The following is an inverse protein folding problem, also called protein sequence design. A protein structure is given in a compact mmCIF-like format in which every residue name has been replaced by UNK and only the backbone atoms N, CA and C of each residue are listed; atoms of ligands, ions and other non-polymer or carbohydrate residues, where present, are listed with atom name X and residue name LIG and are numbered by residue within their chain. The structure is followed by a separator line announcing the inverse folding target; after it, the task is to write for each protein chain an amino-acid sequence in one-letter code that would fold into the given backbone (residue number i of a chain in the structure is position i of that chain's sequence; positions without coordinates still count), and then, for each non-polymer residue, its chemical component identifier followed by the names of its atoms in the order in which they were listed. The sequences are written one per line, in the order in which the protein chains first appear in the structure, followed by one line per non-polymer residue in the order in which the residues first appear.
data_IF_067045901333
#
_entry.id   IF_067045901333
#
_cell.length_a   1.000
_cell.length_b   1.000
_cell.length_c   1.000
_cell.angle_alpha   90.00
_cell.angle_beta   90.00
_cell.angle_gamma   90.00
#
_symmetry.space_group_name_H-M   'P 1'
#
loop_
_entity.id
_entity.type
_entity.pdbx_description
1 polymer ?
#
# COMPACT_ATOMS: atom_id res chain seq x y z
N UNK A 1 7.21 21.07 1.32
CA UNK A 1 8.36 19.70 1.86
C UNK A 1 9.36 19.13 0.50
N UNK A 2 10.31 19.73 0.32
CA UNK A 2 11.22 18.79 -1.13
C UNK A 2 10.86 17.87 -0.69
N UNK A 3 10.62 16.30 -2.01
CA UNK A 3 10.32 15.07 -1.96
C UNK A 3 9.01 14.53 -2.23
N UNK A 4 9.22 13.07 -2.04
CA UNK A 4 8.14 12.50 -2.78
C UNK A 4 6.99 12.41 -1.69
N UNK A 5 5.72 12.75 -1.56
CA UNK A 5 4.65 12.51 -0.86
C UNK A 5 4.09 10.81 -0.91
N UNK A 6 4.30 9.87 -0.51
CA UNK A 6 3.67 8.73 -0.32
C UNK A 6 2.64 8.37 0.17
N UNK A 7 1.15 8.12 -0.26
CA UNK A 7 0.29 7.76 0.30
C UNK A 7 -0.30 6.61 -0.03
N UNK A 8 -0.75 6.01 1.62
CA UNK A 8 -1.24 4.56 1.19
C UNK A 8 -1.51 3.96 2.58
N UNK A 9 -0.88 2.45 2.62
CA UNK A 9 -1.81 1.58 3.91
C UNK A 9 -0.71 0.74 4.30
N UNK A 10 -0.44 0.45 5.86
CA UNK A 10 0.43 -0.41 6.09
C UNK A 10 -0.24 -1.66 6.35
N UNK A 11 0.54 -3.02 5.63
CA UNK A 11 -0.08 -4.46 6.39
C UNK A 11 1.09 -4.80 7.02
N UNK A 12 0.33 -6.08 8.07
CA UNK A 12 1.24 -6.85 8.67
C UNK A 12 0.80 -8.40 7.98
N UNK A 13 1.91 -8.70 7.35
CA UNK A 13 1.54 -10.49 7.08
C UNK A 13 1.79 -11.43 7.84
N UNK A 14 1.18 -12.19 8.14
CA UNK A 14 1.09 -13.29 8.77
C UNK A 14 1.19 -14.72 8.31
N UNK A 15 2.46 -15.04 7.93
CA UNK A 15 2.94 -16.37 7.39
C UNK A 15 3.14 -17.50 8.02
N UNK A 16 2.50 -18.61 7.68
CA UNK A 16 2.72 -19.86 8.21
C UNK A 16 3.26 -20.88 7.38
N UNK A 17 4.15 -21.37 7.43
CA UNK A 17 4.90 -22.47 6.95
C UNK A 17 4.77 -23.82 7.30
N UNK A 18 4.10 -24.88 7.46
CA UNK A 18 4.33 -26.32 8.13
C UNK A 18 5.52 -27.06 7.40
N UNK A 19 5.96 -27.72 8.52
CA UNK A 19 6.77 -28.64 7.97
C UNK A 19 7.32 -29.70 7.25
N UNK A 20 6.06 -30.23 7.42
CA UNK A 20 5.58 -31.34 5.93
C UNK A 20 4.16 -30.98 5.70
N UNK A 21 3.64 -31.87 4.68
CA UNK A 21 2.46 -32.05 4.10
C UNK A 21 1.65 -31.23 4.71
N UNK A 22 1.03 -30.28 4.07
CA UNK A 22 0.18 -29.62 4.40
C UNK A 22 -1.55 -30.16 4.40
N UNK A 23 -2.25 -30.39 5.09
CA UNK A 23 -3.27 -30.64 5.84
C UNK A 23 -4.32 -29.34 6.00
N UNK A 24 -5.51 -29.57 5.26
CA UNK A 24 -6.37 -28.48 5.13
C UNK A 24 -7.21 -28.54 6.49
N UNK A 25 -7.48 -29.98 6.85
CA UNK A 25 -8.05 -30.19 8.77
C UNK A 25 -6.95 -30.62 9.48
N UNK A 26 -6.41 -29.84 9.88
CA UNK A 26 -6.21 -30.51 10.83
C UNK A 26 -4.91 -29.29 11.93
N UNK A 27 -4.53 -29.98 12.51
CA UNK A 27 -2.88 -28.86 13.48
C UNK A 27 -1.70 -29.33 12.53
N UNK A 28 -1.24 -28.43 11.36
CA UNK A 28 0.43 -28.51 10.82
C UNK A 28 1.28 -27.69 11.65
N UNK A 29 2.04 -28.25 12.22
CA UNK A 29 3.39 -27.88 13.05
C UNK A 29 3.82 -27.22 11.87
N UNK A 30 4.42 -25.94 12.43
CA UNK A 30 5.62 -25.32 11.38
C UNK A 30 5.84 -23.80 12.18
N UNK A 31 6.41 -22.78 11.00
CA UNK A 31 6.94 -21.87 11.98
C UNK A 31 5.46 -20.65 11.43
N UNK A 32 5.86 -19.59 12.37
CA UNK A 32 5.06 -18.43 11.77
C UNK A 32 6.04 -17.28 11.42
N UNK A 33 5.82 -16.56 10.60
CA UNK A 33 6.47 -15.26 10.47
C UNK A 33 5.84 -13.85 10.32
N UNK A 34 6.05 -13.09 11.04
CA UNK A 34 5.13 -11.25 10.80
C UNK A 34 6.33 -10.72 9.89
N UNK A 35 5.65 -10.00 9.01
CA UNK A 35 6.42 -9.29 8.06
C UNK A 35 5.74 -8.12 7.60
N UNK A 36 6.74 -6.65 7.26
CA UNK A 36 5.85 -5.80 7.92
C UNK A 36 5.66 -6.08 6.22
N UNK A 37 4.05 -5.09 5.46
CA UNK A 37 3.50 -5.44 4.45
C UNK A 37 3.03 -4.10 4.01
N UNK A 38 2.23 -4.12 2.88
CA UNK A 38 2.20 -2.63 2.29
C UNK A 38 2.75 -2.12 1.14
N UNK A 39 2.29 -1.99 0.06
CA UNK A 39 2.50 -1.53 -1.17
C UNK A 39 3.20 -0.44 -1.01
N UNK A 40 2.16 0.87 -0.73
CA UNK A 40 2.75 1.74 -0.33
C UNK A 40 4.06 2.28 0.80
N UNK A 41 4.01 1.06 1.56
CA UNK A 41 4.62 1.18 2.91
C UNK A 41 6.33 0.64 2.50
N UNK A 42 6.25 -0.34 1.32
CA UNK A 42 7.22 -0.83 0.89
C UNK A 42 8.10 0.35 0.07
N UNK A 43 6.83 0.76 -1.08
CA UNK A 43 7.62 2.39 -1.68
C UNK A 43 7.97 3.34 -1.00
N UNK A 44 7.21 3.91 0.16
CA UNK A 44 8.11 4.75 1.10
C UNK A 44 9.48 4.39 1.81
N UNK A 45 9.95 3.21 2.16
CA UNK A 45 10.79 2.16 2.85
C UNK A 45 12.00 2.67 1.22
N UNK A 46 11.61 1.63 0.43
CA UNK A 46 12.94 1.55 -0.86
C UNK A 46 13.08 3.30 -0.82
N UNK A 47 12.36 4.13 -1.00
CA UNK A 47 12.80 5.40 -1.82
C UNK A 47 13.40 5.83 -0.83
N UNK A 48 13.56 5.96 0.83
CA UNK A 48 14.38 5.78 1.71
C UNK A 48 15.37 5.76 1.91
N UNK A 49 15.25 4.19 1.37
CA UNK A 49 17.10 3.52 1.26
C UNK A 49 17.79 4.19 0.40
N UNK A 50 17.28 4.73 -0.79
CA UNK A 50 17.89 5.12 -1.91
C UNK A 50 18.45 6.67 -1.54
N UNK A 51 17.67 7.30 -0.21
CA UNK A 51 18.16 8.25 0.10
C UNK A 51 17.23 9.68 -0.54
N UNK A 52 16.22 9.08 -1.17
CA UNK A 52 15.34 10.06 -1.36
C UNK A 52 14.73 10.68 -0.63
N UNK A 53 14.33 11.91 -0.41
CA UNK A 53 13.35 12.27 0.52
C UNK A 53 12.08 11.65 0.73
N UNK A 54 10.98 11.25 1.61
CA UNK A 54 9.99 10.86 1.79
C UNK A 54 9.25 11.23 2.79
N UNK A 55 7.94 11.59 2.47
CA UNK A 55 7.42 11.67 3.38
C UNK A 55 5.67 10.56 3.09
N UNK A 56 5.60 10.09 4.21
CA UNK A 56 4.32 9.08 4.17
C UNK A 56 3.27 9.32 4.95
N UNK A 57 2.03 8.95 4.08
CA UNK A 57 1.01 9.99 5.12
C UNK A 57 -0.10 8.21 5.00
N UNK A 58 -0.11 7.82 5.98
CA UNK A 58 -0.71 6.57 6.15
C UNK A 58 -1.59 6.66 8.02
N UNK A 59 -1.77 5.27 8.26
CA UNK A 59 -2.86 5.57 9.63
C UNK A 59 -2.49 4.09 10.18
N UNK A 60 -2.05 4.32 11.58
CA UNK A 60 -1.74 3.49 12.17
C UNK A 60 -2.87 3.31 13.34
N UNK A 61 -2.38 2.80 14.60
CA UNK A 61 -3.56 2.02 15.67
C UNK A 61 -2.57 1.90 17.16
N UNK A 62 -3.38 1.55 17.81
CA UNK A 62 -2.42 1.36 19.37
C UNK A 62 -2.06 0.10 19.13
N UNK A 63 -2.18 -1.18 18.50
CA UNK A 63 -1.79 -2.42 18.75
C UNK A 63 -0.08 -2.03 18.88
N UNK A 64 0.41 -3.38 19.62
CA UNK A 64 1.94 -3.43 19.07
C UNK A 64 2.58 -3.76 17.77
N UNK A 65 1.79 -4.64 17.15
CA UNK A 65 2.37 -4.37 15.83
C UNK A 65 2.03 -3.06 14.79
N UNK A 66 1.01 -2.09 15.20
CA UNK A 66 1.39 -0.96 14.36
C UNK A 66 2.04 -0.24 14.63
N UNK A 67 2.62 0.00 16.30
CA UNK A 67 3.56 0.62 16.69
C UNK A 67 4.46 0.38 16.00
N UNK A 68 5.17 -1.05 16.00
CA UNK A 68 6.48 -1.61 15.75
C UNK A 68 6.78 -1.22 14.12
N UNK A 69 5.82 -1.30 13.31
CA UNK A 69 5.66 -0.81 11.89
C UNK A 69 5.99 0.49 12.16
N UNK A 70 5.52 1.75 12.56
CA UNK A 70 5.14 3.11 12.62
C UNK A 70 6.88 3.27 12.93
N UNK A 71 7.01 3.09 13.97
CA UNK A 71 8.38 3.02 14.84
C UNK A 71 9.85 2.63 13.82
N UNK A 72 9.24 1.43 13.10
CA UNK A 72 10.51 1.19 11.91
C UNK A 72 11.11 1.90 10.66
N UNK A 73 9.93 2.50 10.24
CA UNK A 73 9.71 3.68 9.32
C UNK A 73 10.26 4.80 9.92
N UNK A 74 10.09 5.35 11.07
CA UNK A 74 10.66 6.40 12.11
C UNK A 74 12.48 6.59 11.91
N UNK A 75 12.69 5.09 12.25
CA UNK A 75 13.82 4.79 12.01
C UNK A 75 14.88 4.76 11.05
N UNK A 76 14.13 4.31 9.69
CA UNK A 76 14.31 4.97 8.07
C UNK A 76 14.53 6.30 8.02
N UNK A 77 13.91 7.42 8.76
CA UNK A 77 13.81 8.75 8.53
C UNK A 77 12.77 9.00 7.59
N UNK A 78 11.76 8.11 7.30
CA UNK A 78 10.48 8.76 6.49
C UNK A 78 9.99 9.24 7.50
N UNK A 79 9.70 10.81 7.13
CA UNK A 79 8.54 11.66 7.35
C UNK A 79 7.08 10.88 7.34
N UNK A 80 7.22 11.22 8.90
CA UNK A 80 5.26 10.26 9.32
C UNK A 80 4.58 11.83 9.83
N UNK A 81 5.17 12.91 9.51
CA UNK A 81 4.25 14.13 10.17
C UNK A 81 2.68 14.43 9.81
N UNK A 82 2.22 13.81 8.53
CA UNK A 82 1.08 13.76 8.05
C UNK A 82 0.04 12.35 8.19
N UNK A 83 1.13 11.37 8.98
CA UNK A 83 0.30 10.28 9.14
C UNK A 83 -0.57 10.15 10.53
N UNK A 84 -1.95 9.70 10.56
CA UNK A 84 -2.78 9.43 11.52
C UNK A 84 -2.81 8.10 12.58
N UNK A 85 -3.15 8.32 13.78
CA UNK A 85 -3.19 7.55 14.79
C UNK A 85 -5.03 7.36 14.85
N UNK A 86 -5.64 6.23 15.02
CA UNK A 86 -6.66 5.51 15.55
C UNK A 86 -7.07 4.92 16.55
N UNK A 87 -7.88 4.68 16.91
CA UNK A 87 -7.50 3.42 18.29
C UNK A 87 -7.73 2.09 17.86
N UNK A 88 -8.50 1.84 16.75
CA UNK A 88 -7.99 0.31 15.85
C UNK A 88 -8.62 0.28 14.66
N UNK A 89 -7.79 -1.04 14.01
CA UNK A 89 -7.75 -1.14 12.76
C UNK A 89 -7.14 0.10 11.46
N UNK A 90 -6.11 0.29 12.32
CA UNK A 90 -5.74 1.28 11.24
C UNK A 90 -4.17 1.10 10.62
N UNK A 91 -4.51 -0.78 10.19
CA UNK A 91 -2.72 -1.39 9.96
C UNK A 91 -3.84 -2.32 8.97
N UNK A 92 -3.66 -2.94 8.06
CA UNK A 92 -4.18 -4.16 7.18
C UNK A 92 -3.02 -5.51 8.07
N UNK A 93 -4.11 -6.64 7.91
CA UNK A 93 -3.69 -7.76 8.48
C UNK A 93 -3.66 -8.79 7.34
N UNK A 94 -2.88 -9.21 6.90
CA UNK A 94 -2.75 -10.77 6.01
C UNK A 94 -2.10 -11.56 6.18
N UNK A 95 -3.08 -12.94 6.49
CA UNK A 95 -2.95 -13.81 7.08
C UNK A 95 -2.82 -15.09 6.00
N UNK A 96 -1.69 -15.33 5.59
CA UNK A 96 -1.50 -16.92 4.77
C UNK A 96 -0.82 -17.98 5.39
N UNK A 97 -1.42 -19.06 4.64
CA UNK A 97 -0.70 -20.31 4.90
C UNK A 97 -0.08 -20.93 3.21
N UNK A 98 1.04 -21.33 3.83
CA UNK A 98 1.91 -21.69 2.48
C UNK A 98 1.50 -23.40 2.65
N UNK A 99 2.01 -23.60 1.67
CA UNK A 99 2.15 -25.33 1.64
C UNK A 99 3.54 -25.66 1.30
N UNK A 100 3.55 -27.04 1.69
CA UNK A 100 5.29 -27.92 1.80
C UNK A 100 6.10 -27.24 0.73
N UNK A 101 5.96 -26.79 -0.28
CA UNK A 101 6.72 -26.01 -1.59
C UNK A 101 6.45 -24.95 -1.27
N UNK A 102 6.30 -24.30 -0.78
CA UNK A 102 6.07 -22.51 -0.43
C UNK A 102 5.08 -22.23 -1.37
N UNK A 103 4.30 -22.47 -1.66
CA UNK A 103 3.08 -21.93 -2.55
C UNK A 103 1.92 -21.35 -1.82
N UNK A 104 0.93 -21.08 -2.18
CA UNK A 104 0.13 -20.06 -1.12
C UNK A 104 -0.95 -21.31 -1.31
N UNK A 105 -1.29 -22.07 -0.08
CA UNK A 105 -2.65 -22.81 0.27
C UNK A 105 -3.75 -21.81 0.96
N UNK A 106 -3.64 -21.32 1.19
CA UNK A 106 -4.92 -20.17 1.34
C UNK A 106 -4.67 -18.98 2.24
N UNK A 107 -5.52 -18.14 2.48
CA UNK A 107 -5.54 -16.75 2.75
C UNK A 107 -6.87 -16.04 3.28
N UNK A 108 -6.50 -14.98 4.44
CA UNK A 108 -7.53 -13.93 4.62
C UNK A 108 -6.87 -12.89 4.82
N UNK A 109 -7.63 -11.70 4.18
CA UNK A 109 -7.34 -10.50 4.19
C UNK A 109 -8.02 -9.35 4.93
N UNK A 110 -7.43 -8.65 6.02
CA UNK A 110 -8.32 -7.68 6.89
C UNK A 110 -7.86 -6.08 6.43
N UNK A 111 -9.07 -5.79 5.61
CA UNK A 111 -8.27 -4.18 5.24
C UNK A 111 -8.06 -3.71 6.42
N UNK A 112 -7.64 -2.17 6.64
CA UNK A 112 -7.48 -0.87 7.46
C UNK A 112 -9.00 -0.27 7.28
N UNK A 113 -9.22 0.42 8.11
CA UNK A 113 -10.38 1.47 8.02
C UNK A 113 -10.17 2.70 7.35
N UNK A 114 -9.83 2.74 6.37
CA UNK A 114 -9.34 4.22 5.66
C UNK A 114 -10.11 5.21 5.72
N UNK A 115 -11.17 5.09 6.79
CA UNK A 115 -12.17 6.22 6.32
C UNK A 115 -11.85 8.05 7.16
N UNK A 116 -11.21 7.42 8.27
CA UNK A 116 -10.52 8.36 9.04
C UNK A 116 -9.24 9.24 8.34
N UNK A 117 -8.51 8.26 7.26
CA UNK A 117 -7.54 9.20 6.54
C UNK A 117 -7.93 9.91 5.26
N UNK A 118 -9.38 9.49 4.95
CA UNK A 118 -9.78 9.84 3.79
C UNK A 118 -10.58 11.09 4.54
N UNK A 119 -10.93 11.37 5.47
CA UNK A 119 -11.51 12.51 6.14
C UNK A 119 -9.94 13.37 6.11
N UNK A 120 -9.06 12.86 6.92
CA UNK A 120 -7.89 14.20 7.38
C UNK A 120 -7.49 14.30 6.07
N UNK A 121 -6.61 13.75 4.82
CA UNK A 121 -6.83 13.90 3.52
C UNK A 121 -7.42 14.52 2.41
N UNK A 122 -9.04 15.13 3.23
CA UNK A 122 -10.01 16.20 2.54
C UNK A 122 -9.62 17.27 3.70
N UNK A 123 -9.43 17.33 4.75
CA UNK A 123 -8.94 18.54 5.22
C UNK A 123 -7.21 18.94 4.71
N UNK A 124 -6.55 18.06 4.66
CA UNK A 124 -4.98 19.03 4.88
C UNK A 124 -4.58 18.39 3.50
N UNK A 125 -4.86 17.58 2.60
CA UNK A 125 -4.30 17.19 1.39
C UNK A 125 -4.41 18.41 0.08
N UNK A 126 -4.86 19.24 0.53
CA UNK A 126 -4.62 20.28 -0.40
C UNK A 126 -2.73 21.35 -0.07
N UNK A 127 -2.93 21.48 1.16
CA UNK A 127 -1.26 21.59 1.93
C UNK A 127 -0.69 20.56 1.18
N UNK A 128 -0.50 19.24 1.54
CA UNK A 128 0.31 17.78 1.37
C UNK A 128 0.69 17.94 0.45
N UNK A 129 -0.37 18.09 -0.83
CA UNK A 129 -0.04 17.90 -2.23
C UNK A 129 0.85 19.18 -2.69
N UNK A 130 -0.02 20.29 -2.36
CA UNK A 130 0.90 21.35 -2.99
C UNK A 130 2.53 21.54 -2.66
N UNK A 131 2.72 21.31 -1.23
CA UNK A 131 3.78 20.99 -1.03
C UNK A 131 4.79 19.64 -1.02
N UNK A 132 3.99 19.28 -1.75
CA UNK A 132 4.94 17.66 -2.47
C UNK A 132 5.58 17.93 -3.80
N UNK A 133 6.87 17.69 -3.87
CA UNK A 133 7.87 17.58 -5.34
C UNK A 133 6.17 16.59 -6.08
N UNK A 134 6.19 15.47 -5.62
CA UNK A 134 5.55 14.34 -6.33
C UNK A 134 4.53 13.71 -5.31
N UNK A 135 3.50 13.05 -5.73
CA UNK A 135 2.99 12.12 -5.05
C UNK A 135 3.18 10.66 -5.68
N UNK A 136 2.91 9.72 -4.66
CA UNK A 136 2.71 8.41 -4.87
C UNK A 136 1.43 8.21 -3.93
N UNK A 137 0.37 7.72 -5.22
CA UNK A 137 -0.74 7.26 -4.54
C UNK A 137 -1.25 5.52 -5.04
N UNK A 138 -1.61 4.86 -3.62
CA UNK A 138 -2.20 4.28 -3.56
C UNK A 138 -3.41 3.60 -3.36
N UNK A 139 -4.13 3.56 -5.01
CA UNK A 139 -5.39 3.22 -5.64
C UNK A 139 -6.41 2.77 -4.41
N UNK A 140 -6.21 2.07 -3.82
CA UNK A 140 -7.09 0.96 -3.42
C UNK A 140 -7.40 1.59 -1.72
N UNK A 141 -7.14 2.62 -1.30
CA UNK A 141 -7.89 3.51 -0.33
C UNK A 141 -9.45 4.27 -0.33
N UNK A 142 -9.55 3.94 -1.27
CA UNK A 142 -11.17 4.05 -2.42
C UNK A 142 -11.26 4.94 -3.34
N UNK A 143 -12.19 4.99 -4.16
CA UNK A 143 -12.54 5.84 -5.36
C UNK A 143 -12.27 7.03 -5.12
N UNK A 144 -13.31 7.85 -4.16
CA UNK A 144 -13.32 9.21 -3.86
C UNK A 144 -12.12 9.61 -3.12
N UNK A 145 -11.32 8.74 -2.49
CA UNK A 145 -10.15 9.88 -2.07
C UNK A 145 -9.27 9.80 -3.29
N UNK A 146 -9.18 8.59 -3.89
CA UNK A 146 -8.34 8.69 -5.03
C UNK A 146 -8.49 9.53 -6.38
N UNK A 147 -9.65 10.08 -6.37
CA UNK A 147 -10.19 11.17 -7.06
C UNK A 147 -10.17 12.24 -6.53
N UNK A 148 -10.38 12.34 -5.93
CA UNK A 148 -9.63 13.39 -4.89
C UNK A 148 -8.20 13.82 -4.84
N UNK A 149 -7.27 13.04 -4.84
CA UNK A 149 -5.91 13.42 -4.98
C UNK A 149 -5.03 13.44 -6.48
N UNK A 150 -5.69 12.94 -7.69
CA UNK A 150 -5.70 13.06 -8.67
C UNK A 150 -5.90 14.52 -9.16
N UNK A 151 -7.40 14.75 -8.39
CA UNK A 151 -7.62 16.38 -9.01
C UNK A 151 -7.05 17.14 -8.21
N UNK A 152 -6.69 17.24 -7.18
CA UNK A 152 -4.94 17.61 -6.66
C UNK A 152 -4.09 18.11 -6.87
N UNK A 153 -3.46 17.19 -7.33
CA UNK A 153 -1.91 16.82 -8.07
C UNK A 153 -2.33 17.55 -9.35
N UNK A 154 -3.56 17.34 -10.01
CA UNK A 154 -3.46 18.04 -11.35
C UNK A 154 -3.95 19.82 -11.13
N UNK A 155 -4.37 20.06 -10.20
CA UNK A 155 -4.38 21.50 -9.42
C UNK A 155 -3.20 21.76 -9.41
N UNK A 156 -2.51 21.08 -8.98
CA UNK A 156 -0.92 21.74 -8.27
C UNK A 156 0.15 21.47 -9.31
N UNK A 157 -0.37 20.82 -10.63
CA UNK A 157 0.66 20.62 -11.73
C UNK A 157 1.83 19.88 -10.56
N UNK A 158 1.34 18.52 -10.04
CA UNK A 158 2.49 18.14 -9.58
C UNK A 158 2.63 16.48 -10.14
N UNK A 159 3.68 15.60 -10.34
CA UNK A 159 3.97 14.28 -10.86
C UNK A 159 2.88 13.13 -9.74
N UNK A 160 2.45 12.45 -10.43
CA UNK A 160 0.87 11.70 -10.17
C UNK A 160 1.80 9.83 -10.10
N UNK A 161 2.58 9.57 -9.33
CA UNK A 161 2.64 8.15 -9.54
C UNK A 161 1.57 7.01 -8.62
N UNK A 162 0.95 6.21 -9.76
CA UNK A 162 -0.34 5.14 -9.24
C UNK A 162 0.13 3.58 -8.54
N UNK A 163 0.06 3.10 -7.64
CA UNK A 163 0.45 1.78 -7.40
C UNK A 163 -0.73 1.69 -6.75
N UNK A 164 -0.96 -0.24 -6.84
CA UNK A 164 -2.55 -0.78 -6.32
C UNK A 164 -2.02 -2.00 -6.06
N UNK A 165 -2.43 -2.53 -4.60
CA UNK A 165 -2.69 -3.78 -4.13
C UNK A 165 -4.07 -4.87 -4.79
N UNK A 166 -4.59 -4.54 -5.02
CA UNK A 166 -5.86 -5.55 -5.29
C UNK A 166 -6.53 -5.22 -6.92
N UNK A 167 -6.36 -3.89 -7.28
CA UNK A 167 -6.86 -3.17 -8.80
C UNK A 167 -8.63 -2.59 -8.43
N UNK A 168 -8.76 -2.60 -7.37
CA UNK A 168 -10.36 -2.48 -7.06
C UNK A 168 -10.71 -1.39 -7.83
N UNK A 169 -10.31 -0.36 -7.46
CA UNK A 169 -10.49 0.91 -7.92
C UNK A 169 -10.06 1.29 -9.04
N UNK A 170 -9.15 0.60 -9.87
CA UNK A 170 -8.44 0.71 -11.08
C UNK A 170 -8.97 -0.08 -12.35
N UNK A 171 -9.65 -1.06 -11.76
CA UNK A 171 -11.08 -1.67 -12.52
C UNK A 171 -12.34 -1.02 -13.37
N UNK A 172 -12.60 -0.10 -12.12
CA UNK A 172 -13.84 0.74 -12.12
C UNK A 172 -13.40 1.74 -12.55
N UNK A 173 -12.44 2.53 -12.52
CA UNK A 173 -12.09 3.95 -12.64
C UNK A 173 -10.85 4.03 -13.55
N UNK A 174 -10.91 2.99 -14.68
CA UNK A 174 -9.33 3.16 -15.18
C UNK A 174 -9.35 5.22 -15.79
N UNK A 175 -10.32 5.30 -15.48
CA UNK A 175 -9.96 7.16 -16.16
C UNK A 175 -8.98 7.89 -15.20
N UNK A 176 -9.00 7.56 -14.43
CA UNK A 176 -7.99 7.99 -13.49
C UNK A 176 -6.73 7.87 -13.38
N UNK A 177 -6.10 6.49 -14.38
CA UNK A 177 -4.64 6.13 -14.92
C UNK A 177 -4.26 7.33 -16.09
N UNK A 178 -4.98 8.06 -16.93
CA UNK A 178 -4.74 9.52 -17.82
C UNK A 178 -4.36 10.19 -17.28
N UNK A 179 -4.43 10.58 -15.87
CA UNK A 179 -3.74 12.08 -14.66
C UNK A 179 -2.79 11.43 -14.25
N UNK A 180 -1.81 9.81 -14.47
CA UNK A 180 -0.79 9.78 -13.92
C UNK A 180 0.20 10.13 -14.71
N UNK A 181 1.53 10.00 -14.19
CA UNK A 181 2.80 10.21 -14.78
C UNK A 181 3.15 8.86 -15.69
N UNK A 182 2.64 7.95 -14.02
CA UNK A 182 3.55 6.29 -13.97
C UNK A 182 1.97 5.87 -13.40
N UNK A 183 1.72 4.44 -13.79
CA UNK A 183 1.18 3.07 -12.80
C UNK A 183 1.79 2.00 -12.98
N UNK A 184 2.38 1.71 -11.54
CA UNK A 184 3.52 0.80 -11.60
C UNK A 184 2.36 -0.68 -10.77
N UNK A 185 2.42 -1.60 -11.97
CA UNK A 185 1.73 -3.25 -11.48
C UNK A 185 2.62 -4.20 -12.01
N UNK A 186 2.52 -5.40 -11.13
CA UNK A 186 2.81 -6.46 -11.83
C UNK A 186 1.62 -7.01 -13.02
N UNK A 187 2.81 -8.07 -14.12
CA UNK A 187 1.95 -8.41 -15.33
C UNK A 187 0.78 -9.03 -15.05
N UNK A 188 0.03 -10.00 -13.87
CA UNK A 188 -0.98 -10.41 -14.14
C UNK A 188 -2.36 -9.16 -13.56
N UNK A 189 -1.24 -8.08 -13.05
CA UNK A 189 -2.57 -7.05 -12.76
C UNK A 189 -2.51 -6.37 -14.35
N UNK A 190 -1.40 -6.01 -14.74
CA UNK A 190 -1.50 -5.24 -16.18
C UNK A 190 -2.06 -6.04 -17.35
N UNK A 191 -2.40 -7.61 -17.44
CA UNK A 191 -3.26 -8.38 -18.34
C UNK A 191 -5.02 -8.03 -17.91
N UNK A 192 -4.82 -7.98 -16.46
CA UNK A 192 -6.43 -7.48 -16.33
C UNK A 192 -6.89 -6.08 -16.32
N UNK A 193 -5.96 -5.60 -16.69
CA UNK A 193 -6.06 -3.76 -17.16
C UNK A 193 -6.44 -3.64 -18.70
N UNK A 194 -5.49 -4.72 -18.95
CA UNK A 194 -5.33 -4.81 -21.14
C UNK A 194 -6.42 -5.28 -21.50
N UNK A 195 -7.01 -6.35 -20.42
CA UNK A 195 -7.97 -7.64 -21.21
C UNK A 195 -7.24 -8.28 -22.13
N UNK A 196 -5.80 -8.78 -22.46
CA UNK A 196 -5.07 -9.59 -22.93
C UNK A 196 -3.85 -9.87 -22.24
N UNK A 197 -3.13 -10.62 -22.48
CA UNK A 197 -1.77 -11.47 -22.04
C UNK A 197 -1.27 -10.84 -22.20
N UNK A 198 0.03 -10.04 -21.45
CA UNK A 198 1.36 -9.34 -21.57
C UNK A 198 2.82 -10.25 -21.67
N UNK A 199 3.44 -10.19 -23.04
CA UNK A 199 4.32 -11.01 -23.09
C UNK A 199 5.99 -10.15 -22.17
N UNK A 200 6.15 -10.87 -21.88
CA UNK A 200 7.77 -10.47 -21.28
C UNK A 200 8.51 -10.12 -22.22
N UNK A 201 8.19 -10.63 -23.43
CA UNK A 201 9.10 -10.46 -24.81
C UNK A 201 8.71 -9.51 -25.59
N UNK A 202 7.90 -8.38 -25.12
CA UNK A 202 7.72 -7.03 -25.75
C UNK A 202 7.73 -6.26 -24.68
N UNK A 203 9.18 -5.39 -25.00
CA UNK A 203 8.88 -4.40 -24.76
C UNK A 203 8.23 -2.93 -24.53
#
# INVERSE_FOLDING_TARGET
MPGTVVMGVIFVDIKGFPFGEYHATGTNLGSIRFVHGGVARNVAEDMARIGSPVTFVTLGDTTPMSREAMERLEAQKIDLRYSIRVPQNGVGLWLAVMDEKGDLAGSTSQMPDTEPLARYLQERGEEIVSGADSVCLEMDMGEELSEWIVALCKKYRKDLYCISANMSVVQRRPDLLRHTRCFICNDIEAERLLHHPVSRADP
#
